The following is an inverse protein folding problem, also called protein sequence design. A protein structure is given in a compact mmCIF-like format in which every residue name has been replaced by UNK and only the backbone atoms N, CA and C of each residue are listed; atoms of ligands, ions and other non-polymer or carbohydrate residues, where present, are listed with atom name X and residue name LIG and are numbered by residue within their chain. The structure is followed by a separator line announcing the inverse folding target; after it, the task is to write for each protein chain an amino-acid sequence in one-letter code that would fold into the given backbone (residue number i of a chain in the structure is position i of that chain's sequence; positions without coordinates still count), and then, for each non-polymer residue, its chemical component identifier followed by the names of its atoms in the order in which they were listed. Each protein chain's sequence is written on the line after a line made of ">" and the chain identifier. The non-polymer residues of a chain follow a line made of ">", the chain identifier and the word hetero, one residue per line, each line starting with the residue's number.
data_IF_549675347904
#
_entry.id   IF_549675347904
#
_cell.length_a   1.000
_cell.length_b   1.000
_cell.length_c   1.000
_cell.angle_alpha   90.00
_cell.angle_beta   90.00
_cell.angle_gamma   90.00
#
_symmetry.space_group_name_H-M   'P 1'
#
loop_
_entity.id
_entity.type
_entity.pdbx_description
1 polymer ?
#
# COMPACT_ATOMS: atom_id res chain seq x y z
N UNK A 1 -23.49 -61.71 18.13
CA UNK A 1 -22.67 -60.98 18.44
C UNK A 1 -21.35 -60.20 17.85
N UNK A 2 -20.86 -61.46 17.18
CA UNK A 2 -19.41 -61.25 16.42
C UNK A 2 -19.71 -60.05 15.31
N UNK A 3 -21.15 -60.24 15.17
CA UNK A 3 -20.92 -59.33 13.47
C UNK A 3 -21.15 -58.05 14.00
N UNK A 4 -21.93 -57.25 14.55
CA UNK A 4 -21.95 -56.10 15.30
C UNK A 4 -20.53 -55.56 15.83
N UNK A 5 -19.63 -56.43 16.22
CA UNK A 5 -18.35 -55.83 16.79
C UNK A 5 -17.87 -55.25 15.47
N UNK A 6 -17.59 -56.19 14.37
CA UNK A 6 -16.90 -55.72 12.85
C UNK A 6 -17.40 -54.34 12.68
N UNK A 7 -18.44 -54.33 12.15
CA UNK A 7 -19.28 -52.73 11.85
C UNK A 7 -18.99 -51.65 12.38
N UNK A 8 -19.00 -51.75 14.52
CA UNK A 8 -18.20 -50.45 15.00
C UNK A 8 -16.94 -50.10 14.75
N UNK A 9 -16.12 -51.46 14.51
CA UNK A 9 -14.39 -51.17 14.36
C UNK A 9 -14.11 -50.88 13.26
N UNK A 10 -15.14 -51.07 11.94
CA UNK A 10 -14.89 -50.52 10.58
C UNK A 10 -15.51 -48.65 10.90
N UNK A 11 -15.92 -48.81 11.07
CA UNK A 11 -16.34 -47.18 11.55
C UNK A 11 -15.70 -46.48 12.09
N UNK A 12 -14.93 -46.78 13.25
CA UNK A 12 -13.88 -46.59 14.05
C UNK A 12 -12.88 -46.09 13.53
N UNK A 13 -12.94 -46.85 12.30
CA UNK A 13 -11.23 -47.03 11.78
C UNK A 13 -11.71 -45.81 10.65
N UNK A 14 -12.81 -45.82 9.91
CA UNK A 14 -13.06 -44.55 9.34
C UNK A 14 -13.21 -43.33 9.66
N UNK A 15 -13.66 -43.12 11.18
CA UNK A 15 -13.69 -41.96 11.98
C UNK A 15 -11.96 -41.46 12.15
N UNK A 16 -11.32 -42.44 12.23
CA UNK A 16 -9.41 -41.86 12.82
C UNK A 16 -8.98 -41.51 11.15
N UNK A 17 -9.24 -42.02 9.69
CA UNK A 17 -8.55 -41.67 8.87
C UNK A 17 -9.16 -40.76 8.00
N UNK A 18 -10.07 -40.13 8.71
CA UNK A 18 -10.63 -38.51 8.22
C UNK A 18 -10.32 -37.58 9.13
N UNK A 19 -9.17 -37.94 10.77
CA UNK A 19 -8.88 -36.66 11.44
C UNK A 19 -7.34 -36.17 10.87
N UNK A 20 -6.63 -37.01 9.28
CA UNK A 20 -5.35 -35.67 9.69
C UNK A 20 -5.87 -34.57 8.00
N UNK A 21 -7.04 -34.56 7.95
CA UNK A 21 -7.68 -33.53 6.61
C UNK A 21 -7.48 -32.10 7.64
N UNK A 22 -8.12 -32.25 8.85
CA UNK A 22 -8.42 -30.55 9.50
C UNK A 22 -7.51 -30.16 10.17
N UNK A 23 -6.16 -30.65 10.87
CA UNK A 23 -4.76 -30.24 11.33
C UNK A 23 -3.90 -29.36 10.56
N UNK A 24 -4.41 -29.19 9.58
CA UNK A 24 -3.67 -28.36 8.43
C UNK A 24 -4.22 -27.29 7.62
N UNK A 25 -5.48 -27.28 8.28
CA UNK A 25 -6.26 -25.37 8.08
C UNK A 25 -5.63 -24.71 8.94
N UNK A 26 -4.31 -24.45 8.96
CA UNK A 26 -4.21 -23.52 9.38
C UNK A 26 -5.33 -22.20 8.96
N UNK A 27 -5.46 -22.06 10.20
CA UNK A 27 -6.85 -20.86 10.33
C UNK A 27 -6.22 -19.56 9.60
N UNK A 28 -6.31 -19.27 8.23
CA UNK A 28 -6.46 -18.37 7.48
C UNK A 28 -6.68 -17.08 8.44
N UNK A 29 -5.54 -16.44 8.90
CA UNK A 29 -6.07 -14.94 9.66
C UNK A 29 -6.22 -14.54 8.37
N UNK A 30 -7.65 -13.98 8.99
CA UNK A 30 -8.40 -12.73 8.55
C UNK A 30 -7.76 -11.71 7.83
N UNK A 31 -7.47 -11.89 6.08
CA UNK A 31 -7.04 -10.51 5.52
C UNK A 31 -7.51 -9.45 6.59
N UNK A 32 -6.18 -8.30 6.65
CA UNK A 32 -6.90 -6.85 7.15
C UNK A 32 -8.20 -6.57 6.87
N UNK A 33 -8.79 -6.40 7.31
CA UNK A 33 -10.62 -6.29 7.41
C UNK A 33 -10.75 -4.93 5.69
N UNK A 34 -9.19 -4.22 5.64
CA UNK A 34 -9.80 -3.16 4.51
C UNK A 34 -8.49 -2.70 4.33
N UNK A 35 -7.46 -3.44 3.71
CA UNK A 35 -6.34 -3.09 2.47
C UNK A 35 -7.28 -2.17 2.17
N UNK A 36 -6.51 -1.18 1.44
CA UNK A 36 -7.09 -0.24 0.09
C UNK A 36 -7.50 -0.51 -0.92
N UNK A 37 -8.75 -0.04 -1.64
CA UNK A 37 -9.51 -0.82 -2.60
C UNK A 37 -8.05 -0.57 -3.90
N UNK A 38 -7.16 0.13 -4.14
CA UNK A 38 -6.58 0.40 -5.27
C UNK A 38 -5.03 1.09 -4.27
N UNK A 39 -4.32 0.46 -4.87
CA UNK A 39 -2.59 0.36 -4.22
C UNK A 39 -1.73 0.72 -5.23
N UNK A 40 -1.80 2.24 -5.74
CA UNK A 40 -0.92 2.24 -6.80
C UNK A 40 0.78 2.97 -6.63
N UNK A 41 1.27 1.80 -7.28
CA UNK A 41 2.78 2.23 -7.05
C UNK A 41 2.86 2.92 -8.36
N UNK A 42 3.65 4.23 -8.12
CA UNK A 42 4.59 5.36 -8.85
C UNK A 42 6.00 4.83 -9.12
N UNK A 43 6.49 4.74 -10.05
CA UNK A 43 7.99 4.03 -10.41
C UNK A 43 8.40 5.71 -10.85
N UNK A 44 9.34 6.31 -10.00
CA UNK A 44 10.08 7.62 -10.73
C UNK A 44 11.18 7.27 -11.48
N UNK A 45 12.06 6.17 -11.73
CA UNK A 45 12.95 6.26 -13.02
C UNK A 45 12.25 5.53 -13.85
N UNK A 46 12.92 5.93 -15.05
CA UNK A 46 12.77 5.04 -16.25
C UNK A 46 12.45 3.76 -16.41
N UNK A 47 11.53 3.43 -17.64
CA UNK A 47 11.17 2.32 -16.88
C UNK A 47 12.34 0.75 -17.61
N UNK A 48 12.21 -0.14 -16.07
CA UNK A 48 12.81 -1.57 -16.01
C UNK A 48 11.91 -2.38 -16.72
N UNK A 49 12.32 -2.83 -17.94
CA UNK A 49 12.01 -4.03 -18.62
C UNK A 49 12.15 -4.98 -18.12
N UNK A 50 13.05 -5.65 -17.12
CA UNK A 50 12.91 -7.26 -16.20
C UNK A 50 12.47 -6.96 -15.01
N UNK A 51 11.76 -5.97 -14.93
CA UNK A 51 10.77 -5.99 -13.37
C UNK A 51 9.72 -6.49 -13.61
N UNK A 52 9.12 -7.82 -13.01
CA UNK A 52 7.91 -8.84 -12.72
C UNK A 52 7.00 -7.94 -12.14
N UNK A 53 6.02 -7.57 -12.07
CA UNK A 53 5.17 -6.60 -11.74
C UNK A 53 3.74 -7.32 -10.91
N UNK A 54 4.06 -9.13 -11.86
CA UNK A 54 3.07 -10.54 -11.27
C UNK A 54 3.36 -10.60 -9.70
N UNK A 55 4.96 -10.91 -9.54
CA UNK A 55 5.14 -10.60 -8.33
C UNK A 55 4.48 -10.09 -7.07
N UNK A 56 3.56 -8.96 -7.41
CA UNK A 56 2.89 -8.02 -6.83
C UNK A 56 1.38 -8.10 -6.97
N UNK A 57 0.38 -9.03 -7.01
CA UNK A 57 -0.43 -9.19 -7.31
C UNK A 57 -1.74 -7.96 -7.09
N UNK A 58 -1.52 -7.70 -6.03
CA UNK A 58 -2.33 -6.49 -5.59
C UNK A 58 -1.97 -4.40 -5.41
N UNK A 59 -0.48 -4.25 -6.14
CA UNK A 59 0.03 -3.48 -6.74
C UNK A 59 -0.17 -3.27 -8.14
N UNK A 60 -0.57 -1.61 -8.18
CA UNK A 60 -0.71 -1.62 -9.81
C UNK A 60 0.45 -0.89 -9.75
N UNK A 61 1.50 -1.29 -10.95
CA UNK A 61 2.63 -0.36 -11.01
C UNK A 61 2.31 0.58 -12.48
N UNK A 62 2.80 1.94 -12.26
CA UNK A 62 3.15 2.74 -13.25
C UNK A 62 4.19 3.26 -12.92
N UNK A 63 4.67 4.24 -14.19
CA UNK A 63 6.14 4.66 -14.21
C UNK A 63 5.69 6.43 -14.74
N UNK A 64 6.20 7.29 -14.15
CA UNK A 64 6.30 8.61 -14.63
C UNK A 64 7.00 8.56 -15.88
N UNK A 65 6.36 9.30 -16.97
CA UNK A 65 6.46 9.69 -18.35
C UNK A 65 8.42 10.20 -18.08
N UNK A 66 9.22 10.67 -18.80
CA UNK A 66 10.26 10.79 -19.16
C UNK A 66 10.89 12.15 -18.36
N UNK A 67 10.03 12.80 -18.71
CA UNK A 67 10.00 14.65 -18.19
C UNK A 67 8.77 14.46 -16.70
N UNK A 68 9.31 14.37 -15.93
CA UNK A 68 8.40 14.11 -14.80
C UNK A 68 7.21 14.99 -14.61
N UNK A 69 5.86 14.76 -14.06
CA UNK A 69 5.03 15.86 -14.19
C UNK A 69 5.56 16.90 -13.26
N UNK A 70 4.63 18.06 -13.84
CA UNK A 70 4.82 18.97 -13.06
C UNK A 70 4.86 19.38 -11.03
N UNK A 71 3.85 18.76 -11.39
CA UNK A 71 3.20 18.72 -9.56
C UNK A 71 4.14 17.83 -9.19
N UNK A 72 4.00 16.65 -9.23
CA UNK A 72 5.46 16.14 -8.68
C UNK A 72 7.02 16.56 -8.58
N UNK A 73 7.46 17.41 -9.79
CA UNK A 73 8.44 18.43 -9.74
C UNK A 73 8.45 18.99 -8.33
N UNK A 74 7.72 19.87 -8.43
CA UNK A 74 7.48 20.65 -7.17
C UNK A 74 7.26 20.13 -5.70
N UNK A 75 6.56 19.07 -5.53
CA UNK A 75 6.42 18.39 -4.54
C UNK A 75 7.98 17.76 -3.98
N UNK A 76 8.30 17.41 -5.24
CA UNK A 76 9.98 16.43 -5.22
C UNK A 76 10.82 17.92 -4.28
N UNK A 77 10.52 18.92 -4.32
CA UNK A 77 11.25 19.99 -3.98
C UNK A 77 11.05 19.62 -2.44
N UNK A 78 9.89 19.98 -1.88
CA UNK A 78 9.29 19.96 -0.19
C UNK A 78 9.28 18.47 0.30
N UNK A 79 8.72 17.52 -0.20
CA UNK A 79 8.97 15.97 -0.04
C UNK A 79 9.63 14.91 -1.00
N UNK A 80 10.38 14.34 -0.23
CA UNK A 80 11.43 13.23 -1.40
C UNK A 80 10.25 12.33 -2.34
N UNK A 81 10.23 12.52 -3.82
CA UNK A 81 9.64 11.49 -4.34
C UNK A 81 10.42 10.95 -5.50
N UNK A 82 11.24 9.24 -4.66
CA UNK A 82 11.16 9.23 -4.23
C UNK A 82 12.47 9.15 -2.78
N UNK A 83 12.10 8.58 -1.90
CA UNK A 83 13.57 8.75 -0.63
C UNK A 83 14.55 8.14 -1.00
N UNK A 84 15.86 8.26 -0.85
CA UNK A 84 16.73 7.60 -1.59
C UNK A 84 17.19 6.31 -0.51
N UNK A 85 16.60 6.27 1.48
CA UNK A 85 16.60 4.70 1.34
C UNK A 85 15.20 4.62 1.51
N UNK A 86 13.84 3.98 1.02
CA UNK A 86 12.55 4.05 1.33
C UNK A 86 11.18 4.60 0.23
N UNK A 87 9.98 4.47 1.04
CA UNK A 87 9.08 5.08 0.03
C UNK A 87 8.51 6.56 0.26
N UNK A 88 7.73 6.62 -0.50
CA UNK A 88 6.83 7.78 0.02
C UNK A 88 5.48 7.54 -0.35
N UNK A 89 4.20 7.66 0.87
CA UNK A 89 3.09 6.99 0.41
C UNK A 89 2.31 8.52 0.45
N UNK A 90 1.09 8.45 -0.34
CA UNK A 90 -0.02 9.28 -0.36
C UNK A 90 -1.32 8.48 -0.08
N UNK A 91 -2.45 9.16 0.58
CA UNK A 91 -3.70 8.65 0.97
C UNK A 91 -4.31 9.36 0.64
N UNK A 92 -5.55 9.09 -0.44
CA UNK A 92 -6.70 9.65 -1.21
C UNK A 92 -8.02 8.94 -1.09
N UNK A 93 -8.78 9.80 -0.65
CA UNK A 93 -10.03 9.24 -0.16
C UNK A 93 -11.07 9.62 -1.32
N UNK A 94 -12.33 9.19 -1.36
CA UNK A 94 -13.52 9.46 -2.85
C UNK A 94 -13.19 9.92 -3.26
N UNK A 95 -13.20 11.24 -2.55
CA UNK A 95 -13.52 13.08 -3.29
C UNK A 95 -12.22 12.98 -4.08
N UNK A 96 -11.54 12.34 -4.13
CA UNK A 96 -9.79 13.13 -4.40
C UNK A 96 -9.24 13.79 -3.26
N UNK A 97 -9.19 13.92 -2.79
CA UNK A 97 -9.01 14.79 -0.96
C UNK A 97 -7.46 13.94 -0.50
N UNK A 98 -6.61 14.95 -0.59
CA UNK A 98 -5.01 13.81 0.28
C UNK A 98 -5.53 13.86 1.66
N UNK A 99 -5.47 12.52 2.16
CA UNK A 99 -5.83 12.30 3.80
C UNK A 99 -4.82 12.27 4.24
N UNK A 100 -3.32 12.14 4.18
CA UNK A 100 -2.18 11.69 4.70
C UNK A 100 -0.96 11.32 3.63
N UNK A 101 -0.01 11.75 4.19
CA UNK A 101 1.37 11.99 3.05
C UNK A 101 2.29 11.43 4.02
N UNK A 102 3.45 10.54 3.86
CA UNK A 102 4.24 10.07 4.58
C UNK A 102 5.34 9.83 3.65
N UNK A 103 6.70 9.42 4.61
CA UNK A 103 7.65 8.83 4.07
C UNK A 103 8.08 7.64 5.26
N UNK A 104 8.50 6.38 4.46
CA UNK A 104 9.00 5.04 5.17
C UNK A 104 10.54 4.70 4.53
N UNK A 105 10.67 4.70 5.82
CA UNK A 105 12.45 4.11 5.66
C UNK A 105 13.00 2.81 5.40
N UNK A 106 13.49 2.27 4.58
CA UNK A 106 14.06 1.04 4.69
C UNK A 106 14.90 0.35 6.07
N UNK A 107 15.20 1.45 6.78
CA UNK A 107 15.60 0.35 8.00
C UNK A 107 14.03 0.00 8.79
N UNK A 108 13.29 0.53 8.47
CA UNK A 108 12.00 -0.20 9.30
C UNK A 108 11.68 -1.57 8.65
N UNK A 109 12.17 -1.77 6.97
CA UNK A 109 12.07 -3.38 6.99
C UNK A 109 13.55 -3.88 6.64
N UNK A 110 14.33 -3.96 7.47
CA UNK A 110 15.62 -4.77 8.06
C UNK A 110 15.17 -5.56 9.37
N UNK A 111 14.55 -4.52 10.32
CA UNK A 111 14.06 -5.45 11.31
C UNK A 111 12.75 -6.04 11.27
N UNK A 112 12.30 -6.16 10.10
CA UNK A 112 11.05 -7.61 10.20
C UNK A 112 11.54 -8.26 9.74
N UNK A 113 11.14 -9.23 10.97
CA UNK A 113 11.96 -11.04 10.70
C UNK A 113 10.68 -11.80 9.85
N UNK A 114 9.98 -11.28 8.91
CA UNK A 114 9.03 -12.31 8.92
C UNK A 114 7.77 -12.49 9.49
N UNK A 115 8.17 -12.43 10.67
CA UNK A 115 7.05 -13.20 12.05
C UNK A 115 6.57 -12.62 12.82
N UNK A 116 6.80 -10.98 12.61
CA UNK A 116 6.49 -10.19 13.61
C UNK A 116 4.70 -9.06 13.09
N UNK A 117 3.47 -10.21 12.96
CA UNK A 117 2.63 -8.86 13.61
C UNK A 117 2.39 -7.70 13.99
N UNK A 118 3.60 -7.60 15.11
CA UNK A 118 3.43 -6.25 16.29
C UNK A 118 4.29 -5.48 15.66
N UNK A 119 5.24 -5.58 14.15
CA UNK A 119 6.35 -4.88 13.56
C UNK A 119 6.04 -3.74 12.27
N UNK A 120 4.67 -4.92 11.89
CA UNK A 120 3.98 -4.01 10.84
C UNK A 120 3.23 -3.12 11.23
N UNK A 121 3.52 -2.48 12.33
CA UNK A 121 3.52 -1.01 13.37
C UNK A 121 3.92 -0.33 12.07
N UNK A 122 4.34 -0.44 10.69
CA UNK A 122 5.00 0.69 10.03
C UNK A 122 3.87 1.28 10.03
N UNK A 123 2.59 1.07 9.71
CA UNK A 123 1.62 2.31 9.87
C UNK A 123 1.38 2.81 11.07
N UNK A 124 1.29 1.60 12.10
CA UNK A 124 0.84 2.31 14.04
C UNK A 124 2.07 2.90 14.69
N UNK A 125 3.27 2.89 14.59
CA UNK A 125 4.28 4.12 14.76
C UNK A 125 3.93 4.64 13.93
N UNK A 126 3.25 4.66 12.83
CA UNK A 126 3.44 6.32 11.97
C UNK A 126 2.11 6.50 12.42
N UNK A 127 1.37 6.45 13.33
CA UNK A 127 0.10 7.16 14.48
C UNK A 127 1.19 7.58 15.94
N UNK A 128 2.58 6.99 16.24
CA UNK A 128 3.02 7.67 17.74
C UNK A 128 3.58 8.63 17.84
N UNK A 129 3.68 9.76 16.53
CA UNK A 129 4.11 11.31 16.64
C UNK A 129 3.35 12.03 16.41
N UNK A 130 2.51 12.53 16.60
CA UNK A 130 1.37 13.11 15.78
C UNK A 130 2.04 14.55 15.71
N UNK A 131 1.45 14.99 14.64
CA UNK A 131 1.84 16.30 14.16
C UNK A 131 0.61 16.82 12.99
N UNK A 132 -0.43 16.67 13.08
CA UNK A 132 -1.77 17.43 12.84
C UNK A 132 -2.72 16.90 12.89
N UNK A 133 -3.42 17.00 14.09
CA UNK A 133 -4.78 16.77 14.10
C UNK A 133 -5.21 15.59 15.00
N UNK A 134 -5.25 14.05 14.72
CA UNK A 134 -5.20 12.83 15.29
C UNK A 134 -4.44 11.89 15.51
N UNK A 135 -5.24 11.24 16.53
CA UNK A 135 -4.57 10.39 17.76
C UNK A 135 -4.32 8.66 17.23
N UNK A 136 -5.05 8.60 16.10
CA UNK A 136 -4.84 7.02 15.71
C UNK A 136 -4.14 6.18 15.02
N UNK A 137 -3.73 5.27 15.00
CA UNK A 137 -3.26 4.00 14.16
C UNK A 137 -3.25 4.51 12.75
N UNK A 138 -2.75 4.28 11.75
CA UNK A 138 -3.11 4.64 10.28
C UNK A 138 -3.14 3.60 9.69
N UNK A 139 -3.83 2.16 10.68
CA UNK A 139 -4.71 1.45 9.95
C UNK A 139 -5.99 1.59 10.68
N UNK A 140 -6.30 2.24 11.25
CA UNK A 140 -7.51 3.15 11.95
C UNK A 140 -8.43 4.16 11.16
N UNK A 141 -7.26 5.18 10.65
CA UNK A 141 -7.69 5.92 9.75
C UNK A 141 -7.72 5.25 8.22
N UNK A 142 -7.30 4.72 8.21
CA UNK A 142 -7.63 3.77 5.97
C UNK A 142 -9.04 2.83 6.95
N UNK A 143 -8.76 2.14 7.94
CA UNK A 143 -10.01 2.11 7.96
C UNK A 143 -11.46 2.84 8.18
N UNK A 144 -11.37 3.83 8.57
CA UNK A 144 -12.29 4.48 8.89
C UNK A 144 -12.67 5.64 7.02
N UNK A 145 -11.54 5.65 6.80
CA UNK A 145 -11.79 6.25 4.93
C UNK A 145 -12.30 5.39 4.20
N UNK A 146 -11.85 3.94 4.46
CA UNK A 146 -12.17 2.81 3.28
C UNK A 146 -13.82 2.14 3.99
N UNK A 147 -14.16 1.70 5.23
CA UNK A 147 -15.29 1.38 6.06
C UNK A 147 -16.47 2.12 5.80
N UNK A 148 -16.30 3.63 6.78
CA UNK A 148 -17.11 4.14 6.54
C UNK A 148 -17.23 5.67 5.45
N UNK A 149 -16.43 5.51 4.24
CA UNK A 149 -16.48 6.34 3.18
C UNK A 149 -16.43 7.75 3.78
N UNK A 150 -15.70 7.73 4.92
CA UNK A 150 -15.87 9.21 5.40
C UNK A 150 -14.61 10.32 4.33
N UNK A 151 -15.51 11.56 3.90
CA UNK A 151 -14.21 12.13 3.42
C UNK A 151 -13.18 12.96 3.78
N UNK A 152 -11.86 13.10 3.96
CA UNK A 152 -10.67 13.87 4.35
C UNK A 152 -11.61 15.43 4.23
N UNK A 153 -11.14 15.77 5.29
CA UNK A 153 -11.40 17.09 5.42
C UNK A 153 -10.87 18.11 3.99
N UNK A 154 -11.62 18.59 3.18
CA UNK A 154 -10.70 19.40 2.15
C UNK A 154 -10.66 20.97 2.40
N UNK A 155 -9.21 21.49 2.13
CA UNK A 155 -9.16 23.04 2.26
C UNK A 155 -8.90 23.74 1.43
N UNK A 156 -9.92 24.77 1.44
CA UNK A 156 -10.31 25.44 0.04
C UNK A 156 -9.08 26.29 0.16
N UNK A 157 -8.02 26.69 1.10
CA UNK A 157 -6.81 27.24 0.92
C UNK A 157 -5.51 26.82 0.41
N UNK A 158 -5.75 25.58 0.44
CA UNK A 158 -4.51 24.75 -0.42
C UNK A 158 -4.71 24.25 -1.61
N UNK A 159 -4.18 24.57 -2.98
CA UNK A 159 -4.50 24.07 -4.35
C UNK A 159 -3.51 24.23 -5.29
N UNK A 160 -3.81 23.94 -6.25
CA UNK A 160 -2.07 24.01 -7.27
C UNK A 160 -2.80 24.49 -8.58
N UNK A 161 -2.09 25.40 -9.18
CA UNK A 161 -1.90 25.53 -10.48
C UNK A 161 -1.53 25.03 -11.25
N UNK A 162 -1.62 23.88 -12.27
CA UNK A 162 -0.35 23.78 -13.11
C UNK A 162 0.62 24.93 -13.98
N UNK A 163 1.27 24.30 -14.03
CA UNK A 163 3.03 25.85 -13.68
C UNK A 163 3.40 26.70 -13.20
N UNK A 164 2.62 26.46 -12.08
CA UNK A 164 3.02 27.21 -10.28
C UNK A 164 3.27 26.19 -9.39
N UNK A 165 4.13 27.01 -8.55
CA UNK A 165 4.66 26.25 -7.09
C UNK A 165 3.44 26.94 -6.27
N UNK A 166 3.20 26.54 -5.60
CA UNK A 166 2.26 26.35 -4.83
C UNK A 166 2.05 27.60 -3.96
N UNK A 167 1.53 28.24 -3.19
CA UNK A 167 1.71 29.50 -2.00
C UNK A 167 1.20 29.21 -0.95
N UNK A 168 0.31 28.27 -0.64
CA UNK A 168 -0.19 28.37 0.59
C UNK A 168 0.59 28.28 1.93
N UNK A 169 0.23 28.82 3.09
CA UNK A 169 0.23 28.43 3.93
C UNK A 169 1.33 26.79 4.57
N UNK A 170 2.58 27.14 4.70
CA UNK A 170 3.05 25.66 5.11
C UNK A 170 3.12 24.94 3.78
N UNK A 171 3.22 24.98 2.57
CA UNK A 171 3.78 24.50 1.24
C UNK A 171 4.87 23.80 1.27
N UNK A 172 5.48 24.97 2.20
CA UNK A 172 7.30 24.76 2.62
C UNK A 172 7.69 23.73 2.68
N UNK A 173 6.67 23.08 3.61
CA UNK A 173 7.37 22.06 4.86
C UNK A 173 6.06 20.88 4.36
N UNK A 174 5.59 20.97 3.05
CA UNK A 174 4.89 19.68 2.47
C UNK A 174 3.53 19.24 2.92
N UNK A 175 2.72 20.34 3.74
CA UNK A 175 1.33 20.17 4.62
C UNK A 175 0.49 19.76 3.42
N UNK A 176 0.70 19.07 2.51
CA UNK A 176 -0.51 19.01 1.55
C UNK A 176 -2.43 18.08 2.21
N UNK A 177 -2.05 17.90 2.82
CA UNK A 177 -3.08 17.16 3.47
C UNK A 177 -4.22 17.94 3.25
N UNK A 178 -5.42 18.05 3.07
CA UNK A 178 -6.72 18.43 2.36
C UNK A 178 -6.93 19.16 1.48
N UNK A 179 -5.46 18.83 0.72
CA UNK A 179 -5.89 19.22 -0.81
C UNK A 179 -6.06 18.56 -1.76
N UNK A 180 -6.99 19.22 -2.86
CA UNK A 180 -7.02 17.87 -3.33
C UNK A 180 -6.33 17.60 -4.58
N UNK A 181 -5.76 15.98 -4.51
CA UNK A 181 -5.04 15.32 -5.20
C UNK A 181 -4.77 15.94 -6.73
N UNK A 182 -3.97 16.42 -7.64
CA UNK A 182 -4.02 17.23 -8.37
C UNK A 182 -3.83 16.13 -9.96
N UNK A 183 -4.50 16.30 -10.85
CA UNK A 183 -4.29 15.23 -11.75
C UNK A 183 -2.70 15.26 -12.58
N UNK A 184 -1.81 13.96 -12.91
CA UNK A 184 -0.94 13.84 -12.76
C UNK A 184 -0.51 12.53 -13.96
N UNK A 185 0.33 13.00 -15.31
CA UNK A 185 0.30 11.56 -16.52
C UNK A 185 1.22 10.27 -15.66
N UNK A 186 0.77 9.09 -16.43
CA UNK A 186 1.62 8.08 -16.12
C UNK A 186 1.80 7.12 -16.99
N UNK A 187 2.60 6.67 -16.90
CA UNK A 187 2.69 5.12 -18.02
C UNK A 187 2.78 3.85 -17.60
N UNK A 188 1.85 2.77 -18.00
CA UNK A 188 1.86 1.56 -17.57
C UNK A 188 2.77 0.81 -18.18
N UNK A 189 3.26 -0.18 -17.49
CA UNK A 189 4.53 -0.97 -18.31
C UNK A 189 4.68 -1.70 -19.81
N UNK A 190 3.03 -1.33 -20.42
CA UNK A 190 3.14 -2.05 -21.82
C UNK A 190 3.56 -0.24 -22.57
N UNK A 191 3.89 0.73 -22.20
CA UNK A 191 3.49 1.86 -22.45
C UNK A 191 2.33 3.12 -22.67
N UNK A 192 0.88 2.23 -22.68
CA UNK A 192 -0.02 3.49 -22.67
C UNK A 192 0.11 4.25 -21.39
N UNK A 193 -0.21 5.65 -22.06
CA UNK A 193 -0.52 6.48 -21.03
C UNK A 193 -2.00 7.01 -20.36
N UNK A 194 -1.88 7.13 -19.53
CA UNK A 194 -2.97 7.50 -18.28
C UNK A 194 -2.55 8.23 -17.46
N UNK A 195 -3.53 8.79 -16.52
CA UNK A 195 -3.43 9.62 -15.22
C UNK A 195 -3.79 9.21 -14.08
N UNK A 196 -3.71 9.81 -12.77
CA UNK A 196 -3.60 9.14 -11.72
C UNK A 196 -5.15 9.32 -11.25
N UNK A 197 -5.77 10.36 -11.66
CA UNK A 197 -7.33 10.17 -11.80
C UNK A 197 -8.18 9.11 -12.27
N UNK A 198 -7.98 8.90 -13.72
CA UNK A 198 -8.14 7.37 -14.38
C UNK A 198 -7.86 6.53 -13.67
N UNK A 199 -6.57 5.88 -12.78
CA UNK A 199 -6.34 5.36 -12.46
C UNK A 199 -7.03 5.26 -11.14
N UNK A 200 -7.07 6.16 -10.34
CA UNK A 200 -7.84 5.97 -9.09
C UNK A 200 -9.81 5.69 -9.28
N UNK A 201 -10.20 6.90 -10.51
CA UNK A 201 -11.69 6.35 -11.01
C UNK A 201 -12.01 6.37 -9.73
N UNK A 202 -12.27 7.84 -8.86
CA UNK A 202 -12.92 8.45 -7.85
C UNK A 202 -12.96 6.85 -6.62
N UNK A 203 -12.27 6.31 -6.76
CA UNK A 203 -11.71 5.12 -5.41
C UNK A 203 -10.74 5.46 -3.98
N UNK A 204 -11.15 6.10 -3.49
CA UNK A 204 -9.51 5.62 -2.55
C UNK A 204 -8.48 4.80 -2.69
N UNK A 205 -7.44 5.57 -2.59
CA UNK A 205 -6.09 4.67 -3.04
C UNK A 205 -5.27 4.80 -2.28
N UNK A 206 -3.80 3.97 -1.87
CA UNK A 206 -2.96 4.19 -1.80
C UNK A 206 -1.77 4.83 -2.69
N UNK A 207 -1.06 5.61 -2.51
CA UNK A 207 -0.68 5.74 -4.01
C UNK A 207 1.43 6.20 -3.15
N UNK A 208 2.29 5.04 -4.02
CA UNK A 208 3.60 4.55 -3.43
C UNK A 208 4.45 5.52 -4.33
N UNK A 209 4.75 6.40 -4.07
CA UNK A 209 6.34 6.53 -4.99
C UNK A 209 7.92 5.86 -4.69
N UNK A 210 8.00 5.31 -5.55
CA UNK A 210 9.40 4.29 -5.54
C UNK A 210 10.28 4.15 -6.67
N UNK A 211 11.55 3.37 -6.51
CA UNK A 211 12.48 3.40 -7.42
C UNK A 211 12.51 1.88 -7.68
N UNK A 212 12.89 1.32 -8.96
CA UNK A 212 13.25 -0.20 -9.40
C UNK A 212 14.48 0.18 -9.94
N UNK A 213 15.57 -1.04 -9.33
CA UNK A 213 16.74 -1.13 -9.56
C UNK A 213 17.19 -1.42 -11.37
N UNK A 214 17.80 -1.46 -11.85
CA UNK A 214 18.15 -1.92 -13.52
C UNK A 214 18.24 -3.39 -13.36
N UNK A 215 18.38 -3.83 -12.17
CA UNK A 215 18.27 -5.32 -11.82
C UNK A 215 17.08 -6.16 -12.24
N UNK A 216 15.60 -5.03 -12.12
CA UNK A 216 14.53 -5.51 -12.16
C UNK A 216 13.99 -5.95 -10.32
N UNK A 217 14.43 -5.23 -9.60
CA UNK A 217 14.26 -5.00 -7.94
C UNK A 217 13.42 -4.02 -7.93
N UNK A 218 12.81 -4.24 -6.65
CA UNK A 218 12.35 -3.05 -6.13
C UNK A 218 13.37 -2.47 -5.39
N UNK A 219 13.82 -1.06 -5.18
CA UNK A 219 14.93 -0.88 -4.21
C UNK A 219 14.39 -0.85 -2.82
N UNK A 220 12.99 -0.72 -2.64
CA UNK A 220 12.54 -0.89 -1.71
C UNK A 220 12.07 -2.01 -0.89
N UNK A 221 12.22 -2.84 -0.03
CA UNK A 221 11.92 -3.79 0.14
C UNK A 221 10.46 -3.77 0.78
N UNK A 222 9.62 -2.46 1.15
CA UNK A 222 8.72 -2.32 1.54
C UNK A 222 7.47 -2.40 0.67
N UNK A 223 8.09 -2.49 -0.46
CA UNK A 223 6.73 -3.09 -1.77
C UNK A 223 6.02 -4.45 -1.28
N UNK A 224 7.13 -5.56 -1.11
CA UNK A 224 6.92 -7.04 -0.84
C UNK A 224 6.25 -6.92 0.42
N UNK A 225 6.44 -5.95 1.75
CA UNK A 225 6.08 -6.17 2.85
C UNK A 225 4.29 -5.51 3.08
N UNK A 226 4.30 -4.50 2.11
CA UNK A 226 2.57 -4.15 1.41
C UNK A 226 2.22 -4.70 0.57
N UNK A 227 2.43 -5.59 0.29
CA UNK A 227 1.62 -6.80 -1.11
C UNK A 227 1.07 -7.75 -0.14
N UNK A 228 2.73 -8.43 0.82
CA UNK A 228 2.02 -9.01 1.71
C UNK A 228 1.32 -8.99 3.33
N UNK A 229 1.81 -7.71 3.32
CA UNK A 229 1.29 -7.35 5.06
C UNK A 229 -0.35 -7.25 5.02
N UNK A 230 -0.30 -6.54 3.86
CA UNK A 230 -2.18 -5.71 3.78
C UNK A 230 -3.06 -6.57 3.34
N UNK A 231 -2.83 -7.34 2.17
CA UNK A 231 -3.51 -7.72 1.02
C UNK A 231 -3.31 -9.57 1.39
N UNK A 232 -2.19 -9.95 1.68
CA UNK A 232 -1.97 -11.36 2.47
C UNK A 232 -1.11 -12.04 3.75
N UNK A 233 -1.85 -12.02 4.47
CA UNK A 233 -1.29 -11.83 5.83
C UNK A 233 -0.36 -12.95 6.25
N UNK A 234 0.29 -13.90 5.29
CA UNK A 234 1.38 -14.88 5.56
C UNK A 234 2.38 -14.14 4.12
N UNK A 235 3.41 -14.11 4.04
CA UNK A 235 4.58 -14.33 2.92
C UNK A 235 4.78 -15.67 2.46
N UNK A 236 4.75 -16.29 1.77
CA UNK A 236 5.04 -17.46 1.36
C UNK A 236 6.76 -17.54 1.33
N UNK A 237 6.88 -18.94 2.49
CA UNK A 237 8.34 -18.95 3.04
C UNK A 237 9.22 -18.58 1.90
N UNK A 238 9.94 -18.02 1.70
CA UNK A 238 11.37 -18.71 1.16
C UNK A 238 12.45 -20.02 0.87
N UNK A 239 11.88 -20.70 0.22
CA UNK A 239 12.37 -22.17 0.13
C UNK A 239 14.00 -21.69 -0.06
#
# INVERSE_FOLDING_TARGET
>A
MKQRIKYLTAIALAAMLFVPAISGAQKMPKKHKNAPEKTVVVVTNPLVKNFDASEYPHLQFYYTPEEMPHFLEVLSKVWPLPPKEGITGIVVDKEGTIAYVRLFSNLLSSNTDNRDETNFNILSVAARKGSSGESRPLEDQLKEYVIKEKAAKKDEKKSYTPGQEPTFKGWDKGLIEGMELPNFDLVAQDGTETSIHEVLDGKPGFIIFTNISEDGKPVSPLLWHIEHIFYNYFPPRRR
#
